data_IF_391488694490
#
_entry.id   IF_391488694490
#
_cell.length_a   1.000
_cell.length_b   1.000
_cell.length_c   1.000
_cell.angle_alpha   90.00
_cell.angle_beta   90.00
_cell.angle_gamma   90.00
#
_symmetry.space_group_name_H-M   'P 1'
#
loop_
_entity.id
_entity.type
_entity.pdbx_description
1 polymer ?
#
# COMPACT_ATOMS: atom_id res chain seq x y z
N UNK A 1 -7.21 12.04 -30.43
CA UNK A 1 -8.26 10.81 -29.30
C UNK A 1 -7.53 9.58 -29.54
N UNK A 2 -7.05 9.19 -28.21
CA UNK A 2 -6.77 7.79 -27.56
C UNK A 2 -6.33 7.80 -26.39
N UNK A 3 -7.26 7.01 -25.30
CA UNK A 3 -8.24 6.39 -25.71
C UNK A 3 -8.26 5.07 -24.95
N UNK A 4 -7.35 5.15 -23.64
CA UNK A 4 -7.64 4.01 -23.05
C UNK A 4 -6.63 4.22 -21.44
N UNK A 5 -7.50 4.99 -20.88
CA UNK A 5 -7.17 5.19 -19.42
C UNK A 5 -7.45 3.99 -18.02
N UNK A 6 -6.42 2.80 -18.73
CA UNK A 6 -6.66 1.65 -17.69
C UNK A 6 -5.73 2.46 -16.16
N UNK A 7 -6.39 2.50 -15.09
CA UNK A 7 -5.53 3.01 -14.48
C UNK A 7 -4.55 1.99 -13.85
N UNK A 8 -2.99 2.09 -13.79
CA UNK A 8 -2.35 1.00 -14.11
C UNK A 8 -1.81 1.52 -12.36
N UNK A 9 -2.34 0.22 -11.41
CA UNK A 9 -2.10 0.87 -9.81
C UNK A 9 -1.31 0.57 -9.69
N UNK A 10 -0.41 1.51 -9.06
CA UNK A 10 0.91 1.06 -8.55
C UNK A 10 2.29 0.78 -9.73
N UNK A 11 3.23 0.71 -9.43
CA UNK A 11 4.67 0.45 -10.08
C UNK A 11 5.31 -0.92 -9.53
N UNK A 12 5.30 -1.70 -10.06
CA UNK A 12 6.20 -2.82 -9.65
C UNK A 12 7.64 -2.71 -9.93
N UNK A 13 8.37 -3.31 -8.73
CA UNK A 13 9.73 -2.73 -8.01
C UNK A 13 10.09 -4.73 -8.03
N UNK A 14 11.68 -4.91 -8.82
CA UNK A 14 11.86 -6.31 -8.32
C UNK A 14 13.38 -5.76 -7.43
N UNK A 15 13.49 -6.69 -6.81
CA UNK A 15 14.25 -6.34 -5.70
C UNK A 15 15.30 -7.49 -5.37
N UNK A 16 16.61 -8.11 -4.94
CA UNK A 16 17.52 -9.23 -4.27
C UNK A 16 16.70 -9.65 -2.96
N UNK A 17 15.75 -10.60 -3.64
CA UNK A 17 14.75 -11.01 -2.44
C UNK A 17 13.15 -11.05 -3.14
N UNK A 18 12.99 -10.67 -4.38
CA UNK A 18 11.16 -10.50 -4.59
C UNK A 18 10.87 -9.80 -5.15
N UNK A 19 9.74 -9.07 -5.30
CA UNK A 19 8.86 -8.12 -6.16
C UNK A 19 7.38 -7.25 -5.00
N UNK A 20 7.92 -6.38 -5.54
CA UNK A 20 7.02 -5.12 -4.53
C UNK A 20 5.78 -4.07 -5.49
N UNK A 21 4.88 -4.11 -5.51
CA UNK A 21 4.29 -3.11 -6.06
C UNK A 21 4.10 -2.00 -5.26
N UNK A 22 4.97 -0.51 -5.66
CA UNK A 22 4.74 0.75 -4.93
C UNK A 22 3.86 1.38 -5.69
N UNK A 23 2.52 2.27 -4.47
CA UNK A 23 1.58 2.34 -4.29
C UNK A 23 1.70 3.81 -4.41
N UNK A 24 1.24 5.05 -5.12
CA UNK A 24 1.33 6.62 -4.93
C UNK A 24 0.34 6.70 -3.54
N UNK A 25 -0.08 7.78 -2.88
CA UNK A 25 -1.34 7.85 -2.24
C UNK A 25 -2.63 8.50 -3.03
N UNK A 26 -2.64 8.52 -4.18
CA UNK A 26 -3.68 8.73 -5.21
C UNK A 26 -4.11 7.24 -5.48
N UNK A 27 -3.49 6.41 -5.90
CA UNK A 27 -3.83 4.95 -6.06
C UNK A 27 -3.73 4.74 -4.70
N UNK A 28 -3.81 4.56 -3.47
CA UNK A 28 -4.03 3.64 -2.16
C UNK A 28 -5.42 4.65 -2.49
N UNK A 29 -5.48 6.01 -2.33
CA UNK A 29 -7.07 6.23 -2.04
C UNK A 29 -8.41 5.41 -3.19
N UNK A 30 -7.50 5.50 -4.63
CA UNK A 30 -8.57 4.55 -5.25
C UNK A 30 -8.56 3.18 -4.88
N UNK A 31 -7.71 2.55 -4.02
CA UNK A 31 -7.98 1.22 -3.88
C UNK A 31 -8.53 0.72 -2.44
N UNK A 32 -8.53 2.16 -1.50
CA UNK A 32 -9.58 2.33 -0.11
C UNK A 32 -10.71 2.02 -0.48
N UNK A 33 -11.64 2.74 -1.85
CA UNK A 33 -12.87 2.72 -1.90
C UNK A 33 -13.29 1.55 -2.67
N UNK A 34 -12.28 0.46 -3.05
CA UNK A 34 -13.15 -0.53 -3.23
C UNK A 34 -12.09 -1.60 -2.65
N UNK A 35 -12.04 -1.47 -1.07
CA UNK A 35 -10.71 -2.21 -0.14
C UNK A 35 -11.10 -3.88 -0.39
N UNK A 36 -9.82 -4.89 -0.90
CA UNK A 36 -10.71 -6.12 -1.20
C UNK A 36 -8.79 -6.52 -0.60
N UNK A 37 -7.97 -6.01 0.64
CA UNK A 37 -6.93 -6.33 0.66
C UNK A 37 -6.66 -6.15 2.36
N UNK A 38 -5.95 -6.56 2.98
CA UNK A 38 -5.41 -6.28 4.23
C UNK A 38 -4.02 -5.14 4.47
N UNK A 39 -4.86 -3.54 4.99
CA UNK A 39 -4.10 -2.53 5.11
C UNK A 39 -3.64 -2.47 6.50
N UNK A 40 -1.89 -2.32 6.88
CA UNK A 40 -1.00 -3.04 7.86
C UNK A 40 -0.35 -1.45 8.06
N UNK A 41 -0.83 -0.75 9.07
CA UNK A 41 0.50 0.22 9.71
C UNK A 41 1.61 -0.48 10.30
N UNK A 42 2.62 -0.40 10.04
CA UNK A 42 3.83 -0.68 10.57
C UNK A 42 4.84 0.71 10.78
N UNK A 43 4.01 2.02 10.86
CA UNK A 43 5.06 3.48 11.34
C UNK A 43 5.46 3.85 12.85
N UNK A 44 6.59 3.77 13.21
CA UNK A 44 7.28 4.33 14.36
C UNK A 44 7.95 5.37 14.21
N UNK A 45 7.69 6.13 15.35
CA UNK A 45 7.00 6.07 16.48
C UNK A 45 5.36 6.52 15.65
N UNK A 46 4.57 5.89 16.54
CA UNK A 46 2.81 5.48 16.49
C UNK A 46 2.14 7.09 16.25
N UNK A 47 1.60 7.72 15.11
CA UNK A 47 1.25 9.13 14.91
C UNK A 47 -0.11 9.02 14.35
N UNK A 48 -0.61 7.78 14.74
CA UNK A 48 -2.50 7.38 14.27
C UNK A 48 -1.72 6.64 12.90
N UNK A 49 -3.38 5.89 12.28
CA UNK A 49 -3.79 5.11 11.69
C UNK A 49 -4.55 5.97 10.26
N UNK A 50 -4.75 5.64 9.26
CA UNK A 50 -5.12 5.52 7.72
C UNK A 50 -6.38 5.07 8.20
N UNK A 51 -7.60 6.27 7.81
CA UNK A 51 -8.65 5.35 7.53
C UNK A 51 -8.89 4.13 6.65
N UNK A 52 -9.44 2.89 7.27
CA UNK A 52 -9.19 1.42 6.84
C UNK A 52 -8.13 0.81 7.06
N UNK A 53 -7.05 1.48 7.75
CA UNK A 53 -6.37 0.37 8.46
C UNK A 53 -6.69 -1.18 9.08
N UNK A 54 -6.48 -2.39 9.05
CA UNK A 54 -6.85 -3.19 9.62
C UNK A 54 -6.14 -3.61 10.57
N UNK A 55 -4.87 -3.20 10.86
CA UNK A 55 -3.69 -3.97 11.70
C UNK A 55 -2.53 -2.26 12.03
N UNK A 56 -2.05 -2.72 13.09
CA UNK A 56 -1.19 -1.48 13.03
C UNK A 56 -0.34 -2.21 14.27
N UNK A 57 0.91 -2.37 13.30
CA UNK A 57 2.17 -3.63 13.78
C UNK A 57 2.90 -2.83 13.71
N UNK A 58 3.78 -2.22 14.80
CA UNK A 58 5.12 -1.83 14.56
C UNK A 58 6.25 -2.53 13.62
N UNK A 59 7.11 -1.81 13.00
CA UNK A 59 7.97 -2.32 12.17
C UNK A 59 9.03 -3.22 13.08
N UNK A 60 9.10 -3.17 14.19
CA UNK A 60 10.12 -3.12 15.20
C UNK A 60 9.85 -4.93 15.43
N UNK A 61 8.75 -5.12 15.68
CA UNK A 61 8.07 -6.54 16.18
C UNK A 61 7.71 -7.38 14.90
N UNK A 62 8.09 -6.86 13.81
CA UNK A 62 7.85 -8.20 12.45
C UNK A 62 9.31 -8.73 12.75
N UNK A 63 9.37 -9.90 12.20
CA UNK A 63 10.65 -10.82 12.03
C UNK A 63 10.84 -11.54 10.73
N UNK A 64 12.59 -11.23 10.05
CA UNK A 64 12.24 -11.15 8.60
C UNK A 64 12.86 -13.19 8.42
#
# INVERSE_FOLDING_TARGET
>A
TDGTSGEVIGKKISVSGGEYTNVSVEELQAMLEEKDFVFVNVHIPFEGDIPNTDLSIPFDEIDQ
#
